data_IF_737502954174
#
_entry.id   IF_737502954174
#
_cell.length_a   1.000
_cell.length_b   1.000
_cell.length_c   1.000
_cell.angle_alpha   90.00
_cell.angle_beta   90.00
_cell.angle_gamma   90.00
#
_symmetry.space_group_name_H-M   'P 1'
#
loop_
_entity.id
_entity.type
_entity.pdbx_description
1 polymer ?
#
# COMPACT_ATOMS: atom_id res chain seq x y z
N UNK A 1 16.69 -19.02 65.18
CA UNK A 1 16.34 -19.98 63.98
C UNK A 1 17.36 -19.62 62.84
N UNK A 2 18.02 -20.23 62.37
CA UNK A 2 18.86 -20.05 61.42
C UNK A 2 17.43 -20.31 59.89
N UNK A 3 18.21 -19.17 58.58
CA UNK A 3 17.63 -19.41 57.47
C UNK A 3 18.41 -18.75 56.31
N UNK A 4 18.46 -19.68 55.08
CA UNK A 4 19.37 -19.89 54.14
C UNK A 4 19.06 -18.34 53.57
N UNK A 5 20.34 -18.13 53.03
CA UNK A 5 20.01 -16.67 51.60
C UNK A 5 20.63 -17.11 50.61
N UNK A 6 19.60 -16.83 49.15
CA UNK A 6 20.02 -17.15 47.88
C UNK A 6 21.15 -16.26 47.82
N UNK A 7 22.44 -16.83 47.66
CA UNK A 7 23.59 -16.85 46.65
C UNK A 7 23.21 -16.02 45.36
N UNK A 8 22.69 -15.35 44.83
CA UNK A 8 22.76 -14.57 43.08
C UNK A 8 24.17 -13.71 43.52
N UNK A 9 24.54 -13.49 41.88
CA UNK A 9 25.52 -12.68 41.52
C UNK A 9 25.31 -12.52 40.36
N UNK A 10 25.90 -10.58 40.29
CA UNK A 10 26.06 -10.26 39.12
C UNK A 10 27.33 -10.25 38.54
N UNK A 11 27.33 -10.93 37.08
CA UNK A 11 28.61 -11.49 36.49
C UNK A 11 28.65 -10.93 35.11
N UNK A 12 29.47 -10.74 34.16
CA UNK A 12 30.12 -10.75 32.41
C UNK A 12 29.21 -11.94 32.06
N UNK A 13 28.72 -11.95 31.25
CA UNK A 13 28.02 -12.94 30.37
C UNK A 13 29.79 -14.44 30.12
N UNK A 14 31.24 -13.77 29.99
CA UNK A 14 32.05 -14.64 29.91
C UNK A 14 32.71 -14.93 30.87
N UNK A 15 31.82 -14.71 32.47
CA UNK A 15 32.37 -15.95 33.76
C UNK A 15 30.93 -16.44 34.23
N UNK A 16 29.52 -16.79 33.49
CA UNK A 16 28.58 -17.61 33.74
C UNK A 16 29.25 -18.70 34.07
N UNK A 17 29.94 -19.45 33.64
CA UNK A 17 30.34 -21.08 33.37
C UNK A 17 30.45 -21.97 34.54
N UNK A 18 29.26 -23.03 33.97
CA UNK A 18 28.74 -23.62 35.32
C UNK A 18 27.35 -23.34 36.14
N UNK A 19 27.10 -21.78 35.97
CA UNK A 19 25.89 -21.44 36.47
C UNK A 19 24.70 -21.45 35.53
N UNK A 20 23.66 -21.42 35.90
CA UNK A 20 22.18 -20.55 35.30
C UNK A 20 21.85 -18.88 35.65
N UNK A 21 21.68 -18.68 34.74
CA UNK A 21 22.00 -17.05 34.37
C UNK A 21 20.73 -16.81 33.32
N UNK A 22 20.68 -15.53 33.93
CA UNK A 22 19.78 -14.48 33.02
C UNK A 22 19.90 -13.34 32.97
N UNK A 23 20.07 -12.87 31.83
CA UNK A 23 20.43 -11.54 31.20
C UNK A 23 19.77 -10.49 31.43
N UNK A 24 20.46 -9.59 32.14
CA UNK A 24 19.33 -8.08 32.71
C UNK A 24 19.32 -7.22 32.20
N UNK A 25 21.01 -7.07 31.69
CA UNK A 25 21.50 -5.60 31.10
C UNK A 25 22.28 -5.40 30.22
N UNK A 26 22.75 -4.77 29.17
CA UNK A 26 23.73 -4.57 28.63
C UNK A 26 24.82 -3.68 28.48
N UNK A 27 25.80 -3.24 28.61
CA UNK A 27 26.85 -2.23 28.98
C UNK A 27 27.37 -1.86 27.99
N UNK A 28 26.95 -0.22 27.36
CA UNK A 28 27.90 0.40 26.03
C UNK A 28 28.81 1.00 27.07
N UNK A 29 30.03 1.40 25.94
CA UNK A 29 31.39 2.49 26.74
C UNK A 29 30.75 3.42 25.61
N UNK A 30 30.51 4.66 26.11
CA UNK A 30 30.05 6.05 25.90
C UNK A 30 31.48 6.76 25.22
N UNK A 31 32.32 7.31 26.70
CA UNK A 31 33.70 7.35 26.76
C UNK A 31 34.77 6.22 27.27
N UNK A 32 35.88 6.79 27.13
CA UNK A 32 37.18 6.20 27.93
C UNK A 32 36.69 5.61 29.53
N UNK A 33 36.10 6.55 29.88
CA UNK A 33 35.68 6.03 31.87
C UNK A 33 34.02 5.99 31.70
N UNK A 34 33.34 6.64 31.33
CA UNK A 34 31.94 6.45 31.20
C UNK A 34 31.05 4.75 30.61
N UNK A 35 30.24 4.66 30.76
CA UNK A 35 29.90 3.33 30.65
C UNK A 35 27.93 3.69 30.71
N UNK A 36 27.47 3.04 30.09
CA UNK A 36 25.64 3.77 29.68
C UNK A 36 25.18 1.92 29.60
N UNK A 37 23.85 1.58 30.20
CA UNK A 37 23.16 0.69 29.49
C UNK A 37 22.77 0.83 28.04
N UNK A 38 22.61 -0.38 27.27
CA UNK A 38 22.12 -0.17 26.27
C UNK A 38 20.39 0.00 26.23
N UNK A 39 19.77 1.21 25.74
CA UNK A 39 18.34 1.75 25.99
C UNK A 39 17.52 0.07 24.98
N UNK A 40 17.91 0.02 24.16
CA UNK A 40 17.40 -0.68 22.95
C UNK A 40 17.52 -2.29 23.83
N UNK A 41 18.01 -2.68 24.58
CA UNK A 41 18.10 -4.04 24.99
C UNK A 41 16.47 -4.48 26.05
N UNK A 42 16.27 -5.78 25.18
CA UNK A 42 15.08 -5.86 25.93
C UNK A 42 15.68 -7.57 26.94
N UNK A 43 15.61 -8.04 28.08
CA UNK A 43 15.91 -8.96 28.97
C UNK A 43 14.93 -9.92 28.33
N UNK A 44 14.96 -11.18 28.84
CA UNK A 44 13.91 -12.49 29.36
C UNK A 44 13.36 -11.79 30.03
N UNK A 45 11.66 -11.59 30.12
CA UNK A 45 11.12 -10.45 30.60
C UNK A 45 9.53 -11.50 31.18
N UNK A 46 9.36 -11.79 32.26
CA UNK A 46 8.19 -12.79 32.28
C UNK A 46 6.78 -12.22 32.17
N UNK A 47 6.94 -10.50 32.08
CA UNK A 47 5.97 -9.51 32.05
C UNK A 47 5.75 -8.33 31.31
N UNK A 48 5.13 -7.74 30.63
CA UNK A 48 5.58 -6.78 29.22
C UNK A 48 6.18 -5.30 29.99
N UNK A 49 5.33 -5.02 31.73
CA UNK A 49 6.03 -3.97 32.36
C UNK A 49 7.17 -3.80 32.54
N UNK A 50 7.91 -4.95 32.71
CA UNK A 50 9.46 -5.14 32.83
C UNK A 50 10.28 -4.66 32.06
N UNK A 51 9.74 -4.44 30.78
CA UNK A 51 10.45 -3.84 30.21
C UNK A 51 9.92 -2.71 28.93
N UNK A 52 10.99 -1.23 29.29
CA UNK A 52 10.30 -0.09 28.96
C UNK A 52 10.35 -0.16 27.42
N UNK A 53 11.41 -0.56 26.96
CA UNK A 53 11.56 -0.89 25.31
C UNK A 53 10.62 -1.68 24.74
N UNK A 54 10.22 -2.82 25.60
CA UNK A 54 8.72 -3.70 24.73
C UNK A 54 7.18 -2.93 24.93
N UNK A 55 7.08 -2.16 26.20
CA UNK A 55 6.07 -1.26 26.08
C UNK A 55 6.26 -0.25 25.04
N UNK A 56 7.32 0.57 24.75
CA UNK A 56 7.25 1.51 23.53
C UNK A 56 7.12 0.94 22.65
N UNK A 57 7.57 -0.09 21.98
CA UNK A 57 7.76 -0.79 20.66
C UNK A 57 5.75 -1.19 20.34
N UNK A 58 5.49 -1.83 21.63
CA UNK A 58 4.01 -2.16 21.35
C UNK A 58 2.81 -0.72 21.32
N UNK A 59 3.06 0.37 22.21
CA UNK A 59 2.54 1.19 21.99
C UNK A 59 2.97 2.11 20.70
N UNK A 60 3.90 2.19 20.00
CA UNK A 60 4.27 2.32 18.61
C UNK A 60 3.57 1.91 17.42
N UNK A 61 3.27 0.16 17.41
CA UNK A 61 2.91 -0.44 16.92
C UNK A 61 0.95 -0.32 16.91
N UNK A 62 0.43 0.16 17.87
CA UNK A 62 -0.89 0.35 18.31
C UNK A 62 -1.16 2.02 17.75
N UNK A 63 -0.70 2.90 18.09
CA UNK A 63 -0.32 4.04 17.36
C UNK A 63 -0.80 4.15 15.95
N UNK A 64 0.45 3.70 14.95
CA UNK A 64 0.95 3.55 13.58
C UNK A 64 -0.39 2.68 13.08
N UNK A 65 -1.34 1.77 13.64
CA UNK A 65 -2.23 0.99 12.73
C UNK A 65 -3.80 2.00 13.63
N UNK A 66 -3.98 2.75 14.56
CA UNK A 66 -4.54 3.44 14.87
C UNK A 66 -4.90 4.45 13.56
N UNK A 67 -3.89 5.14 13.16
CA UNK A 67 -3.86 6.01 12.28
C UNK A 67 -4.16 5.29 10.77
N UNK A 68 -3.65 4.27 10.32
CA UNK A 68 -3.89 3.87 9.59
C UNK A 68 -5.35 3.52 9.02
N UNK A 69 -5.64 3.12 10.66
CA UNK A 69 -7.32 2.66 10.42
C UNK A 69 -8.02 4.01 10.21
N UNK A 70 -7.64 5.30 10.61
CA UNK A 70 -8.51 6.97 10.37
C UNK A 70 -8.32 7.20 9.13
N UNK A 71 -6.97 6.30 8.56
CA UNK A 71 -6.43 7.20 6.69
C UNK A 71 -7.39 5.87 5.76
N UNK A 72 -7.33 5.24 6.27
CA UNK A 72 -8.29 4.20 5.19
C UNK A 72 -9.82 4.96 5.31
N UNK A 73 -10.08 5.22 4.09
CA UNK A 73 -11.29 5.46 4.15
C UNK A 73 -12.10 4.13 3.53
N UNK A 74 -13.48 3.90 4.44
CA UNK A 74 -14.18 2.77 4.45
C UNK A 74 -14.44 2.29 3.01
N UNK A 75 -14.15 1.28 2.40
CA UNK A 75 -14.28 1.00 0.61
C UNK A 75 -16.05 1.31 0.88
N UNK A 76 -16.59 2.23 -0.06
CA UNK A 76 -17.97 2.92 -0.35
C UNK A 76 -18.05 1.72 -1.31
N UNK A 77 -17.40 0.87 -2.03
CA UNK A 77 -17.63 -0.16 -2.88
C UNK A 77 -18.46 -1.41 -2.74
N UNK A 78 -17.93 -1.57 -0.85
CA UNK A 78 -18.29 -2.81 -0.36
C UNK A 78 -19.96 -2.37 0.10
N UNK A 79 -20.37 -1.23 0.85
CA UNK A 79 -21.57 -0.73 1.00
C UNK A 79 -22.47 -0.60 -0.20
N UNK A 80 -22.00 -0.48 -0.96
CA UNK A 80 -22.89 -0.23 -2.23
C UNK A 80 -23.20 -1.37 -2.97
N UNK A 81 -23.93 -2.35 -2.82
CA UNK A 81 -24.40 -3.38 -3.26
C UNK A 81 -24.35 -3.10 -4.84
N UNK A 82 -23.58 -2.43 -5.53
CA UNK A 82 -23.76 -2.16 -7.05
C UNK A 82 -23.77 -3.48 -7.70
N UNK A 83 -24.70 -3.27 -8.90
CA UNK A 83 -24.72 -4.63 -10.16
C UNK A 83 -23.37 -4.47 -11.04
N UNK A 84 -22.11 -3.82 -10.73
CA UNK A 84 -20.85 -3.76 -11.35
C UNK A 84 -19.67 -4.96 -11.03
N UNK A 85 -20.32 -5.15 -9.17
CA UNK A 85 -18.99 -6.15 -8.95
C UNK A 85 -17.84 -5.02 -8.07
N UNK A 86 -17.15 -5.93 -6.94
CA UNK A 86 -15.94 -5.46 -6.43
C UNK A 86 -14.77 -4.99 -7.45
N UNK A 87 -14.47 -3.58 -6.81
CA UNK A 87 -12.86 -3.31 -7.37
C UNK A 87 -11.75 -4.18 -7.17
N UNK A 88 -10.82 -4.57 -7.33
CA UNK A 88 -9.35 -5.34 -7.40
C UNK A 88 -8.78 -4.57 -6.08
N UNK A 89 -9.14 -3.25 -6.07
CA UNK A 89 -8.11 -2.51 -5.53
C UNK A 89 -9.27 -2.03 -4.19
N UNK A 90 -10.42 -2.12 -4.34
CA UNK A 90 -11.14 -2.04 -3.03
C UNK A 90 -11.37 -3.14 -2.12
N UNK A 91 -10.80 -4.53 -3.04
CA UNK A 91 -10.93 -5.42 -2.29
C UNK A 91 -9.80 -5.42 -1.26
N UNK A 92 -8.63 -5.46 -2.24
CA UNK A 92 -7.34 -4.88 -1.19
C UNK A 92 -6.97 -4.48 -0.43
N UNK A 93 -8.07 -3.16 -0.31
CA UNK A 93 -7.83 -1.93 0.69
C UNK A 93 -8.65 -2.30 1.28
N UNK A 94 -9.51 -3.40 1.12
CA UNK A 94 -11.01 -3.85 2.13
C UNK A 94 -9.74 -5.12 3.42
N UNK A 95 -9.60 -5.70 2.40
CA UNK A 95 -8.67 -6.70 3.36
C UNK A 95 -7.40 -6.09 4.10
N UNK A 96 -6.72 -5.22 3.43
CA UNK A 96 -5.77 -4.44 4.33
C UNK A 96 -6.37 -3.81 5.70
N UNK A 97 -7.45 -3.23 5.61
CA UNK A 97 -8.13 -2.53 6.43
C UNK A 97 -8.38 -3.72 7.55
N UNK A 98 -9.02 -4.76 7.39
CA UNK A 98 -9.36 -5.98 7.95
C UNK A 98 -8.29 -6.41 8.44
N UNK A 99 -7.14 -6.94 8.19
CA UNK A 99 -6.05 -6.66 8.52
C UNK A 99 -5.26 -5.98 9.91
N UNK A 100 -5.34 -4.41 9.86
CA UNK A 100 -5.24 -3.79 10.70
C UNK A 100 -5.97 -4.03 11.94
N UNK A 101 -7.41 -3.46 11.69
CA UNK A 101 -8.45 -3.77 12.40
C UNK A 101 -8.47 -4.35 13.36
N UNK A 102 -8.29 -6.01 12.90
CA UNK A 102 -8.39 -7.17 13.44
C UNK A 102 -7.15 -7.43 14.58
N UNK A 103 -5.85 -7.04 14.19
CA UNK A 103 -4.96 -6.42 14.62
C UNK A 103 -5.40 -5.39 16.06
N UNK A 104 -5.72 -4.45 15.97
CA UNK A 104 -5.55 -3.36 16.95
C UNK A 104 -5.91 -3.66 18.06
N UNK A 105 -7.43 -3.88 18.37
CA UNK A 105 -7.97 -4.63 19.37
C UNK A 105 -7.19 -5.39 20.65
N UNK A 106 -6.82 -6.62 20.09
CA UNK A 106 -5.86 -7.48 20.65
C UNK A 106 -4.46 -6.95 21.43
N UNK A 107 -4.02 -6.43 20.49
CA UNK A 107 -2.75 -5.49 21.07
C UNK A 107 -2.74 -4.41 21.78
N UNK A 108 -3.79 -3.44 21.62
CA UNK A 108 -3.89 -2.74 22.81
C UNK A 108 -4.41 -3.41 23.83
N UNK A 109 -5.72 -4.13 24.02
CA UNK A 109 -5.90 -4.81 25.30
C UNK A 109 -4.26 -5.66 26.00
N UNK A 110 -3.29 -5.86 25.11
CA UNK A 110 -2.34 -6.40 25.87
C UNK A 110 -1.57 -4.81 26.40
N UNK A 111 -1.55 -3.77 25.78
CA UNK A 111 -0.58 -2.77 26.11
C UNK A 111 -1.73 -2.10 27.55
N UNK A 112 -2.55 -2.07 27.82
CA UNK A 112 -3.46 -2.03 28.15
C UNK A 112 -3.47 -2.87 29.59
N UNK A 113 -3.06 -4.14 29.63
CA UNK A 113 -2.90 -5.00 30.84
C UNK A 113 -1.99 -4.86 31.27
N UNK A 114 -0.34 -4.82 30.60
CA UNK A 114 1.01 -4.64 31.19
C UNK A 114 1.31 -6.22 31.78
N UNK A 115 0.65 -7.55 32.21
CA UNK A 115 0.97 -8.10 32.67
C UNK A 115 1.03 -9.56 32.02
N UNK A 116 0.43 -9.27 30.70
CA UNK A 116 1.37 -10.21 29.71
C UNK A 116 2.31 -10.67 29.35
N UNK A 117 2.62 -12.05 29.08
CA UNK A 117 3.83 -12.51 29.10
C UNK A 117 4.24 -12.17 27.70
N UNK A 118 5.28 -11.85 27.34
CA UNK A 118 5.69 -11.72 25.90
C UNK A 118 5.58 -12.27 24.79
N UNK A 119 5.48 -13.61 24.62
CA UNK A 119 5.05 -14.61 23.72
C UNK A 119 3.22 -14.43 23.45
N UNK A 120 3.30 -13.92 24.40
CA UNK A 120 1.24 -13.51 24.17
C UNK A 120 1.32 -12.22 23.11
N UNK A 121 2.45 -11.20 23.68
CA UNK A 121 2.35 -10.00 22.55
C UNK A 121 3.13 -10.52 20.97
N UNK A 122 4.15 -11.94 21.40
CA UNK A 122 4.23 -11.99 20.19
C UNK A 122 3.34 -12.34 19.08
N UNK A 123 2.73 -13.47 19.44
CA UNK A 123 2.03 -14.09 18.92
C UNK A 123 0.95 -13.00 17.92
N UNK A 124 0.15 -12.29 18.57
CA UNK A 124 -0.46 -10.83 17.97
C UNK A 124 0.42 -10.04 17.11
N UNK A 125 1.48 -9.83 17.12
CA UNK A 125 2.52 -9.23 16.20
C UNK A 125 2.88 -10.17 15.00
N UNK A 126 3.29 -11.53 15.75
CA UNK A 126 3.44 -12.19 14.34
C UNK A 126 2.48 -12.91 13.20
N UNK A 127 1.16 -12.78 14.09
CA UNK A 127 -0.36 -12.70 13.22
C UNK A 127 -0.54 -11.59 12.19
N UNK A 128 -0.10 -10.84 12.75
CA UNK A 128 -0.40 -9.29 11.98
C UNK A 128 0.51 -8.72 11.04
N UNK A 129 2.37 -9.20 11.00
CA UNK A 129 2.94 -9.57 10.12
C UNK A 129 3.22 -10.37 9.57
N UNK A 130 2.25 -11.39 9.43
CA UNK A 130 1.79 -12.80 8.58
C UNK A 130 1.22 -12.04 7.52
N UNK A 131 -0.19 -11.38 7.94
CA UNK A 131 -0.99 -11.08 7.16
C UNK A 131 -0.76 -9.82 6.39
N UNK A 132 0.46 -9.33 6.99
CA UNK A 132 0.66 -8.22 5.86
C UNK A 132 2.17 -8.31 4.90
N UNK A 133 2.45 -9.57 5.02
CA UNK A 133 3.14 -10.49 3.87
C UNK A 133 2.16 -10.65 2.37
N UNK A 134 0.83 -10.62 3.00
CA UNK A 134 0.48 -10.28 1.55
C UNK A 134 0.05 -9.45 0.73
N UNK A 135 0.68 -8.14 1.19
CA UNK A 135 0.48 -7.06 0.44
C UNK A 135 2.34 -6.73 0.01
N UNK A 136 3.01 -7.79 0.45
CA UNK A 136 4.83 -7.22 0.39
C UNK A 136 5.04 -8.31 -1.45
N UNK A 137 5.59 -7.62 -2.03
CA UNK A 137 6.50 -8.65 -3.54
C UNK A 137 7.18 -9.48 -2.89
N UNK A 138 8.19 -9.64 -2.06
CA UNK A 138 9.30 -9.93 -1.79
C UNK A 138 9.29 -10.23 -0.37
N UNK A 139 7.66 -10.83 0.29
CA UNK A 139 7.44 -10.93 2.02
C UNK A 139 6.50 -12.11 1.69
N UNK A 140 7.32 -12.98 2.93
CA UNK A 140 6.84 -14.41 3.16
C UNK A 140 6.74 -15.16 4.34
N UNK A 141 5.95 -15.16 5.10
CA UNK A 141 5.53 -15.68 6.23
C UNK A 141 6.80 -16.50 6.54
N UNK A 142 7.42 -17.19 5.98
CA UNK A 142 8.81 -18.03 6.89
C UNK A 142 9.77 -17.44 6.86
N UNK A 143 9.98 -16.35 6.84
CA UNK A 143 11.07 -15.32 6.69
C UNK A 143 10.54 -14.50 8.31
N UNK A 144 9.55 -14.38 8.49
CA UNK A 144 9.48 -13.91 10.11
C UNK A 144 9.95 -14.70 11.21
N UNK A 145 10.74 -13.74 12.16
CA UNK A 145 11.66 -14.63 13.30
C UNK A 145 10.78 -14.96 14.04
N UNK A 146 11.70 -16.49 14.00
CA UNK A 146 10.72 -17.35 15.23
C UNK A 146 10.69 -16.70 16.76
N UNK A 147 9.87 -17.16 17.53
CA UNK A 147 10.04 -16.61 19.41
C UNK A 147 10.92 -17.20 19.64
N UNK A 148 12.16 -16.48 20.22
CA UNK A 148 13.24 -17.11 20.94
C UNK A 148 13.32 -16.08 22.53
N UNK A 149 12.46 -16.55 23.77
CA UNK A 149 12.84 -15.82 24.57
C UNK A 149 14.28 -15.09 25.32
N UNK A 150 15.13 -15.86 25.21
CA UNK A 150 16.12 -15.64 25.44
C UNK A 150 17.32 -14.20 24.63
N UNK A 151 16.63 -13.76 23.69
CA UNK A 151 16.82 -12.90 22.29
C UNK A 151 15.40 -11.71 22.27
N UNK A 152 14.53 -11.79 23.04
CA UNK A 152 13.72 -11.09 22.99
C UNK A 152 13.88 -9.82 22.27
N UNK A 153 14.82 -9.00 22.34
CA UNK A 153 15.58 -8.00 21.82
C UNK A 153 15.45 -7.88 20.07
N UNK A 154 15.98 -8.90 19.72
CA UNK A 154 16.27 -9.48 17.91
C UNK A 154 14.75 -9.22 17.95
N UNK A 155 13.92 -10.68 18.09
CA UNK A 155 12.92 -10.79 17.85
C UNK A 155 11.78 -10.01 17.73
N UNK A 156 11.47 -9.26 18.93
CA UNK A 156 11.03 -7.77 18.39
C UNK A 156 11.36 -7.18 18.44
N UNK A 157 12.58 -6.45 17.73
CA UNK A 157 12.81 -5.41 16.81
C UNK A 157 12.76 -5.70 14.79
N UNK A 158 12.85 -6.95 14.99
CA UNK A 158 12.68 -7.18 13.44
C UNK A 158 11.34 -7.81 13.22
N UNK A 159 10.26 -8.10 14.31
CA UNK A 159 8.96 -8.43 13.88
C UNK A 159 8.55 -7.03 13.34
N UNK A 160 8.95 -5.56 14.42
CA UNK A 160 8.15 -4.46 14.43
C UNK A 160 9.19 -3.54 12.86
N UNK A 161 10.08 -3.20 12.86
CA UNK A 161 10.58 -3.48 11.30
C UNK A 161 9.89 -3.81 10.30
N UNK A 162 9.56 -5.25 10.35
CA UNK A 162 8.84 -5.97 9.50
C UNK A 162 7.25 -5.67 9.30
N UNK A 163 6.54 -4.78 10.70
CA UNK A 163 5.14 -4.46 10.62
C UNK A 163 5.27 -3.27 10.43
N UNK A 164 6.35 -2.28 10.21
CA UNK A 164 6.08 -0.81 10.33
C UNK A 164 6.10 -0.62 8.69
N UNK A 165 7.68 -1.03 8.06
CA UNK A 165 7.45 -1.35 6.70
C UNK A 165 6.01 -1.43 6.05
N UNK A 166 5.66 -2.56 6.41
CA UNK A 166 4.53 -3.35 5.73
C UNK A 166 3.09 -2.39 5.36
N UNK A 167 3.15 -1.63 6.73
CA UNK A 167 1.77 -0.36 6.79
C UNK A 167 2.59 0.65 6.41
N UNK A 168 3.62 1.27 6.02
CA UNK A 168 3.89 1.98 5.49
C UNK A 168 3.51 1.68 3.52
N UNK A 169 3.45 0.58 3.18
CA UNK A 169 3.31 0.02 1.97
C UNK A 169 1.82 0.77 1.91
N UNK A 170 2.01 1.59 1.12
CA UNK A 170 0.67 1.97 -0.11
C UNK A 170 0.59 0.86 -0.86
N UNK A 171 -0.63 -0.14 -0.62
CA UNK A 171 -1.84 -0.76 -1.02
C UNK A 171 -1.07 -0.44 -2.28
N UNK A 172 -0.82 -1.35 -3.25
CA UNK A 172 -0.72 -0.34 -4.46
C UNK A 172 -1.76 -0.35 -5.57
N UNK A 173 -2.52 0.58 -5.90
CA UNK A 173 -3.46 1.33 -6.78
C UNK A 173 -2.66 1.23 -8.02
N UNK A 174 -2.14 0.00 -8.80
CA UNK A 174 -1.49 -0.40 -9.89
C UNK A 174 -2.31 0.57 -10.85
N UNK A 175 -3.29 1.28 -10.80
CA UNK A 175 -3.84 2.47 -11.49
C UNK A 175 -4.42 3.75 -10.89
N UNK A 176 -3.77 4.82 -11.82
CA UNK A 176 -4.06 5.83 -11.94
C UNK A 176 -4.87 6.62 -12.50
N UNK A 177 -5.83 7.33 -11.61
CA UNK A 177 -6.70 7.94 -12.40
C UNK A 177 -6.44 9.19 -12.78
N UNK A 178 -6.36 9.61 -14.30
CA UNK A 178 -6.39 10.74 -14.95
C UNK A 178 -7.28 12.33 -14.75
N UNK A 179 -7.51 13.09 -14.01
CA UNK A 179 -8.66 13.90 -13.96
C UNK A 179 -9.14 14.75 -14.83
N UNK A 180 -10.09 14.12 -16.02
CA UNK A 180 -10.34 14.86 -16.90
C UNK A 180 -10.98 16.04 -17.14
N UNK A 181 -10.66 17.14 -17.56
CA UNK A 181 -11.97 18.60 -17.56
C UNK A 181 -12.42 18.64 -18.54
N UNK A 182 -13.43 19.01 -18.75
CA UNK A 182 -14.31 19.45 -19.88
C UNK A 182 -13.82 20.93 -20.21
N UNK A 183 -12.90 21.49 -21.18
CA UNK A 183 -12.65 22.63 -21.43
C UNK A 183 -13.18 23.46 -22.24
N UNK A 184 -13.40 22.66 -23.59
CA UNK A 184 -14.50 23.42 -24.62
C UNK A 184 -15.21 22.46 -25.07
N UNK A 185 -16.24 22.63 -26.17
CA UNK A 185 -16.47 21.76 -27.22
C UNK A 185 -15.95 20.95 -27.71
N UNK A 186 -16.13 19.36 -27.77
CA UNK A 186 -15.53 18.13 -27.58
C UNK A 186 -14.05 18.14 -27.47
N UNK A 187 -13.82 18.85 -26.34
CA UNK A 187 -12.20 18.89 -25.66
C UNK A 187 -12.18 18.52 -24.09
N UNK A 188 -11.50 17.57 -23.82
CA UNK A 188 -11.22 17.00 -22.69
C UNK A 188 -9.43 17.26 -22.40
N UNK A 189 -9.15 17.67 -21.42
CA UNK A 189 -8.03 17.80 -20.68
C UNK A 189 -7.54 17.86 -19.38
N UNK A 190 -6.57 17.00 -19.38
CA UNK A 190 -5.41 16.68 -18.10
C UNK A 190 -3.84 17.26 -17.73
N UNK A 191 -3.56 17.47 -17.15
CA UNK A 191 -2.24 17.40 -16.64
C UNK A 191 -1.32 16.16 -15.91
N UNK A 192 -0.25 15.85 -15.85
CA UNK A 192 0.00 14.68 -15.93
C UNK A 192 1.02 14.95 -14.74
N UNK A 193 0.81 14.69 -14.04
CA UNK A 193 1.06 15.12 -12.34
C UNK A 193 2.01 14.11 -11.78
N UNK A 194 1.51 12.39 -12.01
CA UNK A 194 2.64 11.76 -11.67
C UNK A 194 3.50 11.06 -13.13
N UNK A 195 4.60 11.01 -12.71
CA UNK A 195 5.43 10.69 -13.95
C UNK A 195 5.68 9.44 -14.10
N UNK A 196 4.96 8.68 -13.17
CA UNK A 196 5.37 6.95 -12.80
C UNK A 196 4.24 6.13 -14.82
N UNK A 197 3.18 7.64 -14.34
CA UNK A 197 2.01 6.88 -15.65
C UNK A 197 2.85 6.81 -17.06
N UNK A 198 4.01 7.64 -17.54
CA UNK A 198 4.73 7.82 -18.70
C UNK A 198 5.66 6.97 -18.95
N UNK A 199 5.87 5.59 -18.09
CA UNK A 199 6.86 4.92 -17.80
C UNK A 199 6.28 3.55 -18.82
N UNK A 200 6.43 2.49 -17.84
CA UNK A 200 5.65 0.94 -17.80
C UNK A 200 4.70 1.12 -17.35
N UNK A 201 3.40 1.57 -18.34
CA UNK A 201 2.30 1.38 -18.30
C UNK A 201 1.43 1.25 -19.32
N UNK A 202 0.08 0.30 -19.32
CA UNK A 202 -1.00 0.51 -19.95
C UNK A 202 -2.21 1.50 -19.91
N UNK A 203 -2.30 2.28 -20.80
CA UNK A 203 -3.28 3.69 -20.54
C UNK A 203 -4.79 2.91 -20.87
N UNK A 204 -5.62 3.37 -20.34
CA UNK A 204 -6.82 3.16 -20.52
C UNK A 204 -8.13 3.82 -20.78
N UNK A 205 -8.97 4.19 -22.08
CA UNK A 205 -9.95 5.42 -21.58
C UNK A 205 -11.06 4.28 -21.71
N UNK A 206 -11.90 4.37 -20.68
CA UNK A 206 -13.77 3.89 -20.30
C UNK A 206 -14.01 5.34 -20.94
N UNK A 207 -15.01 4.87 -21.75
CA UNK A 207 -15.93 5.83 -22.08
C UNK A 207 -17.74 5.21 -22.14
N UNK A 208 -18.75 6.10 -21.88
CA UNK A 208 -19.83 5.52 -21.83
C UNK A 208 -20.50 7.02 -22.55
N UNK A 209 -21.30 6.46 -23.46
CA UNK A 209 -22.01 7.45 -24.36
C UNK A 209 -24.01 7.08 -24.43
N UNK A 210 -25.06 8.19 -24.66
CA UNK A 210 -26.00 7.81 -25.32
C UNK A 210 -26.71 7.12 -26.51
N UNK A 211 -26.02 6.11 -26.59
CA UNK A 211 -25.81 5.31 -28.30
C UNK A 211 -25.54 4.22 -27.84
N UNK A 212 -25.52 3.47 -28.94
CA UNK A 212 -25.69 1.87 -29.28
C UNK A 212 -23.96 1.59 -28.52
N UNK A 213 -23.99 -0.23 -27.99
CA UNK A 213 -22.76 -0.43 -27.84
C UNK A 213 -22.13 -0.41 -29.28
N UNK A 214 -22.66 -1.19 -30.25
CA UNK A 214 -21.89 -1.43 -31.26
C UNK A 214 -21.41 -0.44 -32.14
N UNK A 215 -21.85 0.77 -31.98
CA UNK A 215 -22.07 1.76 -32.90
C UNK A 215 -20.75 2.76 -31.77
N UNK A 216 -20.46 2.40 -30.74
CA UNK A 216 -19.67 3.07 -30.03
C UNK A 216 -18.53 2.31 -29.87
N UNK A 217 -18.84 1.19 -30.18
CA UNK A 217 -17.35 0.17 -30.03
C UNK A 217 -16.38 0.16 -31.41
N UNK A 218 -17.18 0.72 -32.61
CA UNK A 218 -16.84 0.56 -34.18
C UNK A 218 -16.64 2.03 -34.64
N UNK A 219 -17.40 3.10 -33.78
CA UNK A 219 -17.09 4.37 -34.14
C UNK A 219 -16.38 5.42 -32.66
N UNK A 220 -15.76 4.90 -32.12
CA UNK A 220 -14.50 5.36 -30.70
C UNK A 220 -13.27 5.49 -31.50
N UNK A 221 -13.28 4.02 -31.90
CA UNK A 221 -11.08 4.23 -32.31
C UNK A 221 -11.11 5.04 -33.75
N UNK A 222 -12.37 5.45 -34.59
CA UNK A 222 -12.30 6.40 -35.34
C UNK A 222 -12.36 7.84 -35.32
N UNK A 223 -13.39 8.47 -33.64
CA UNK A 223 -13.63 9.60 -33.87
C UNK A 223 -13.36 10.01 -32.94
N UNK A 224 -12.89 9.22 -31.58
CA UNK A 224 -12.13 9.71 -30.48
C UNK A 224 -10.49 9.96 -31.08
N UNK A 225 -10.12 10.78 -30.49
CA UNK A 225 -8.65 11.32 -30.74
C UNK A 225 -7.67 11.52 -29.18
N UNK A 226 -6.65 10.86 -29.28
CA UNK A 226 -5.99 11.42 -28.15
C UNK A 226 -4.60 11.37 -28.40
N UNK A 227 -3.99 12.96 -28.00
CA UNK A 227 -2.64 13.49 -28.23
C UNK A 227 -2.30 14.31 -27.27
N UNK A 228 -1.35 14.80 -26.96
CA UNK A 228 -0.96 16.18 -26.46
C UNK A 228 -2.10 17.58 -26.58
N UNK A 229 -2.24 18.24 -25.91
CA UNK A 229 -2.91 19.53 -26.09
C UNK A 229 -2.70 20.18 -27.12
N UNK A 230 -1.37 20.46 -27.37
CA UNK A 230 -1.48 21.59 -28.55
C UNK A 230 -1.85 21.12 -29.24
N UNK A 231 -0.85 19.33 -29.78
CA UNK A 231 -1.29 18.78 -31.37
C UNK A 231 -2.42 18.50 -31.67
N UNK A 232 -3.49 18.29 -30.46
CA UNK A 232 -4.88 17.08 -30.86
C UNK A 232 -5.55 18.23 -32.05
N UNK A 233 -5.53 19.67 -31.40
CA UNK A 233 -6.28 20.53 -32.32
C UNK A 233 -5.93 20.75 -33.49
N UNK A 234 -4.73 20.36 -34.03
CA UNK A 234 -4.09 20.49 -35.33
C UNK A 234 -4.04 19.04 -35.87
N UNK A 235 -4.73 18.31 -35.38
CA UNK A 235 -4.68 16.44 -35.62
C UNK A 235 -6.26 16.69 -36.48
N UNK A 236 -7.27 16.89 -35.39
CA UNK A 236 -8.72 17.44 -35.63
C UNK A 236 -8.86 18.12 -36.98
N UNK A 237 -8.08 19.46 -37.30
CA UNK A 237 -8.43 20.31 -38.17
C UNK A 237 -7.99 19.38 -39.62
N UNK A 238 -6.55 19.05 -39.48
CA UNK A 238 -6.03 18.18 -40.87
C UNK A 238 -6.85 16.58 -40.82
N UNK A 239 -7.55 16.34 -39.85
CA UNK A 239 -8.55 14.66 -40.12
C UNK A 239 -7.46 13.97 -40.17
N UNK A 240 -5.93 13.92 -38.85
CA UNK A 240 -5.03 13.48 -39.29
C UNK A 240 -5.27 12.53 -38.01
N UNK A 241 -4.82 11.01 -37.86
CA UNK A 241 -5.14 10.04 -36.49
C UNK A 241 -4.77 10.33 -35.52
N UNK A 242 -4.72 10.26 -33.84
CA UNK A 242 -4.28 10.67 -33.21
C UNK A 242 -3.49 9.18 -32.36
N UNK A 243 -3.40 8.66 -31.25
CA UNK A 243 -2.95 7.38 -30.14
C UNK A 243 -4.35 6.54 -30.74
N UNK A 244 -4.06 5.60 -31.44
CA UNK A 244 -4.57 4.23 -31.27
C UNK A 244 -5.28 3.52 -30.64
N UNK A 245 -6.91 3.98 -30.35
CA UNK A 245 -7.79 3.11 -29.50
C UNK A 245 -7.79 1.83 -29.95
N UNK A 246 -8.13 0.76 -29.03
CA UNK A 246 -7.55 -1.05 -29.21
C UNK A 246 -9.22 -1.33 -27.96
N UNK A 247 -10.17 -1.74 -28.74
CA UNK A 247 -11.14 -2.25 -27.55
C UNK A 247 -10.94 -3.55 -26.78
N UNK A 248 -11.02 -3.46 -25.89
CA UNK A 248 -10.69 -4.09 -24.52
C UNK A 248 -11.59 -4.72 -24.08
N UNK A 249 -12.46 -6.21 -24.63
CA UNK A 249 -13.39 -6.89 -23.93
C UNK A 249 -14.06 -6.92 -22.86
N UNK A 250 -12.94 -6.44 -21.86
CA UNK A 250 -12.84 -6.74 -20.29
C UNK A 250 -11.75 -5.70 -19.81
N UNK A 251 -11.91 -4.84 -19.28
CA UNK A 251 -10.67 -4.10 -18.55
C UNK A 251 -9.83 -5.09 -17.59
N UNK A 252 -8.53 -4.58 -17.81
CA UNK A 252 -7.43 -5.60 -16.95
C UNK A 252 -7.74 -5.36 -15.70
N UNK A 253 -7.78 -6.88 -14.57
CA UNK A 253 -7.74 -6.41 -12.76
C UNK A 253 -7.59 -5.79 -12.10
N UNK A 254 -6.71 -4.78 -12.68
CA UNK A 254 -6.32 -3.65 -11.88
C UNK A 254 -7.74 -2.50 -12.01
N UNK A 255 -8.04 -2.64 -13.31
CA UNK A 255 -9.50 -1.31 -13.49
C UNK A 255 -10.72 -2.26 -13.17
N UNK A 256 -11.79 -1.70 -12.76
CA UNK A 256 -12.70 -1.76 -12.10
C UNK A 256 -13.76 -2.16 -12.66
N UNK A 257 -14.95 -2.66 -13.41
CA UNK A 257 -15.70 -2.42 -14.69
C UNK A 257 -16.63 -1.52 -13.84
N UNK A 258 -17.04 -1.46 -15.00
CA UNK A 258 -18.81 -0.29 -14.64
C UNK A 258 -19.02 -0.42 -15.59
N UNK A 259 -20.85 -0.58 -15.51
CA UNK A 259 -22.29 -0.94 -16.04
C UNK A 259 -22.07 0.27 -17.44
N UNK A 260 -22.24 -0.47 -18.30
CA UNK A 260 -22.54 0.69 -19.52
C UNK A 260 -21.30 1.51 -19.90
N UNK A 261 -19.70 1.03 -19.32
CA UNK A 261 -18.53 1.61 -20.01
C UNK A 261 -18.36 0.76 -20.89
N UNK A 262 -17.60 1.12 -21.85
CA UNK A 262 -16.50 0.28 -22.97
C UNK A 262 -15.21 1.34 -22.39
N UNK A 263 -14.35 0.20 -23.26
CA UNK A 263 -12.74 -0.04 -22.11
C UNK A 263 -11.87 0.10 -23.71
N UNK A 264 -11.26 1.19 -23.59
CA UNK A 264 -9.87 1.05 -25.11
C UNK A 264 -8.47 1.13 -24.33
N UNK A 265 -7.93 0.34 -24.79
CA UNK A 265 -6.20 0.24 -25.06
C UNK A 265 -5.98 1.64 -25.47
N UNK A 266 -4.99 2.53 -24.80
CA UNK A 266 -3.99 3.33 -26.04
C UNK A 266 -2.97 2.59 -26.16
N UNK A 267 -2.90 2.66 -27.22
CA UNK A 267 -1.22 2.44 -27.71
C UNK A 267 -0.48 3.67 -27.50
N UNK A 268 0.73 3.49 -27.19
CA UNK A 268 1.82 4.50 -26.52
C UNK A 268 3.12 4.69 -27.67
N UNK A 269 2.55 5.11 -28.79
CA UNK A 269 3.80 5.07 -30.10
C UNK A 269 3.24 6.14 -30.89
N UNK A 270 4.26 6.31 -31.61
CA UNK A 270 4.21 7.69 -32.47
C UNK A 270 4.44 9.26 -32.18
N UNK A 271 4.87 9.83 -32.98
CA UNK A 271 4.76 11.42 -32.27
C UNK A 271 3.94 12.37 -31.44
N UNK A 272 2.83 11.90 -31.15
CA UNK A 272 1.81 12.20 -30.22
C UNK A 272 2.21 11.87 -29.04
N UNK A 273 2.35 10.56 -28.51
CA UNK A 273 3.55 9.77 -27.40
C UNK A 273 4.82 10.43 -26.84
N UNK A 274 5.31 10.65 -27.67
CA UNK A 274 6.80 11.61 -27.51
C UNK A 274 6.39 13.06 -27.27
N UNK A 275 5.24 13.97 -28.05
CA UNK A 275 5.02 14.78 -27.27
C UNK A 275 4.47 15.12 -25.99
N UNK A 276 3.61 13.70 -25.59
CA UNK A 276 2.52 14.10 -24.51
C UNK A 276 3.52 13.46 -23.23
N UNK A 277 4.73 12.73 -23.31
CA UNK A 277 6.08 12.45 -22.53
C UNK A 277 6.39 13.99 -22.05
N UNK A 278 6.93 14.33 -23.05
CA UNK A 278 7.89 16.19 -23.18
C UNK A 278 6.85 17.32 -22.46
N UNK A 279 5.60 17.03 -22.82
CA UNK A 279 4.76 18.05 -22.01
C UNK A 279 4.28 17.71 -21.00
N UNK A 280 3.88 16.79 -20.52
CA UNK A 280 3.26 15.99 -19.37
C UNK A 280 1.82 16.65 -19.66
N UNK A 281 1.35 16.92 -20.81
CA UNK A 281 -0.17 17.27 -21.21
C UNK A 281 -0.94 16.31 -22.36
N UNK A 282 -2.23 15.50 -21.26
CA UNK A 282 -2.90 14.91 -22.26
C UNK A 282 -4.17 15.83 -22.78
N UNK A 283 -4.88 15.76 -24.02
CA UNK A 283 -6.14 15.87 -23.84
C UNK A 283 -6.69 15.10 -25.06
N UNK A 284 -7.92 14.75 -25.39
CA UNK A 284 -9.01 14.06 -25.70
C UNK A 284 -10.10 14.85 -26.57
N UNK A 285 -10.32 14.28 -27.67
CA UNK A 285 -11.02 14.58 -28.92
C UNK A 285 -12.34 14.12 -28.77
N UNK A 286 -13.76 14.36 -28.29
CA UNK A 286 -15.02 13.58 -28.43
C UNK A 286 -15.72 14.14 -28.94
N UNK A 287 -15.77 13.77 -30.44
CA UNK A 287 -16.86 15.05 -31.27
C UNK A 287 -18.55 14.51 -31.42
N UNK A 288 -19.55 15.31 -31.61
CA UNK A 288 -20.69 15.47 -31.27
C UNK A 288 -21.61 13.94 -31.70
N UNK A 289 -20.99 13.16 -32.76
CA UNK A 289 -21.56 12.03 -33.09
C UNK A 289 -21.54 10.70 -31.74
N UNK A 290 -20.20 11.33 -30.49
CA UNK A 290 -20.83 10.53 -29.06
C UNK A 290 -21.63 11.56 -28.48
N UNK A 291 -22.58 11.45 -28.34
CA UNK A 291 -23.83 12.43 -27.53
C UNK A 291 -23.65 11.79 -25.85
N UNK A 292 -23.46 12.69 -25.15
CA UNK A 292 -23.41 12.92 -23.71
C UNK A 292 -22.49 11.74 -23.16
N UNK A 293 -21.15 11.71 -23.54
CA UNK A 293 -19.93 11.37 -23.10
C UNK A 293 -19.46 11.29 -21.64
N UNK A 294 -19.53 10.66 -20.55
CA UNK A 294 -18.99 10.23 -19.75
C UNK A 294 -17.48 9.58 -20.34
N UNK A 295 -16.38 10.01 -19.94
CA UNK A 295 -15.23 9.44 -20.07
C UNK A 295 -14.30 10.03 -18.86
N UNK A 296 -13.68 8.42 -18.47
CA UNK A 296 -12.52 8.17 -17.24
C UNK A 296 -10.54 7.95 -18.32
N UNK A 297 -9.84 8.37 -18.03
CA UNK A 297 -8.88 7.59 -18.28
C UNK A 297 -8.19 7.45 -17.49
N UNK A 298 -7.87 6.27 -17.41
CA UNK A 298 -7.13 5.66 -16.30
C UNK A 298 -5.62 4.80 -16.95
N UNK A 299 -4.23 4.59 -16.07
CA UNK A 299 -3.15 4.13 -16.09
C UNK A 299 -2.98 3.28 -15.20
N UNK A 300 -2.69 2.38 -15.65
CA UNK A 300 -2.11 0.83 -15.24
C UNK A 300 -1.11 0.56 -15.23
N UNK A 301 -0.05 0.81 -13.93
CA UNK A 301 2.02 0.57 -13.48
C UNK A 301 1.49 -0.69 -13.81
N UNK A 302 2.97 -1.02 -14.69
CA UNK A 302 3.58 -2.19 -15.00
C UNK A 302 4.50 -2.53 -14.42
N UNK A 303 4.94 -3.82 -13.62
CA UNK A 303 5.71 -3.96 -12.73
C UNK A 303 7.20 -3.88 -13.33
#
# INVERSE_FOLDING_TARGET
IEVGRKNLQLLPASQVGGLISIPIARVLRETANQYALEPNFIPPVLRLQASERLMVLLRRIVDMLDERARQMLRPKDLAAGTAAGFSAEGISNAWFLHCVNAAITPLRHLLMQQTAHPEEVYMEMARLAGALCTFGLDSHPSTLPRYAHTQLTKVFNDLDLHIRTHLELIVPSNCVRLPLKHVSQYFWETQITDQRVLSHSRWILALRAKMGEADLLSGSPRLVKVCSKEFLPKLVSRALPGLQLVHLPSPPPAVSPRVDYQYFGIDRSGPCWDHMVATREVALYIPGEIPDPDVELMVVLES
#
